data_IF_451409894806
#
_entry.id   IF_451409894806
#
_cell.length_a   1.000
_cell.length_b   1.000
_cell.length_c   1.000
_cell.angle_alpha   90.00
_cell.angle_beta   90.00
_cell.angle_gamma   90.00
#
_symmetry.space_group_name_H-M   'P 1'
#
loop_
_entity.id
_entity.type
_entity.pdbx_description
1 polymer ?
#
# COMPACT_ATOMS: atom_id res chain seq x y z
N UNK A 1 -65.22 26.36 35.49
CA UNK A 1 -66.31 26.86 34.65
C UNK A 1 -66.30 28.27 34.42
N UNK A 2 -67.36 28.43 32.90
CA UNK A 2 -67.17 29.36 32.42
C UNK A 2 -66.14 29.26 30.76
N UNK A 3 -66.65 29.07 29.59
CA UNK A 3 -66.23 29.03 28.49
C UNK A 3 -66.68 30.93 28.05
N UNK A 4 -65.53 31.15 26.92
CA UNK A 4 -66.05 32.30 26.28
C UNK A 4 -65.22 32.01 24.89
N UNK A 5 -65.43 31.83 23.79
CA UNK A 5 -65.13 32.13 22.26
C UNK A 5 -64.83 33.76 22.20
N UNK A 6 -63.70 33.42 21.30
CA UNK A 6 -63.94 34.37 20.09
C UNK A 6 -62.50 34.63 18.93
N UNK A 7 -62.66 34.06 18.00
CA UNK A 7 -61.86 34.00 16.68
C UNK A 7 -61.53 35.34 16.52
N UNK A 8 -60.04 35.77 15.60
CA UNK A 8 -59.92 36.73 15.04
C UNK A 8 -58.27 36.50 14.11
N UNK A 9 -58.99 36.36 12.52
CA UNK A 9 -58.05 36.00 11.72
C UNK A 9 -56.68 37.46 11.17
N UNK A 10 -55.50 37.19 11.15
CA UNK A 10 -55.04 38.50 10.51
C UNK A 10 -53.84 37.53 10.08
N UNK A 11 -53.85 37.53 8.23
CA UNK A 11 -52.85 38.13 7.35
C UNK A 11 -51.20 37.40 6.90
N UNK A 12 -51.45 37.07 5.41
CA UNK A 12 -50.90 36.46 4.72
C UNK A 12 -49.37 37.25 4.51
N UNK A 13 -48.33 36.63 4.36
CA UNK A 13 -47.37 36.83 4.17
C UNK A 13 -46.38 35.32 3.17
N UNK A 14 -46.31 35.24 2.17
CA UNK A 14 -45.54 34.86 1.22
C UNK A 14 -44.01 35.52 1.44
N UNK A 15 -42.96 35.32 1.52
CA UNK A 15 -41.83 35.76 2.19
C UNK A 15 -41.02 34.44 1.16
N UNK A 16 -40.44 34.57 -0.29
CA UNK A 16 -39.49 33.87 -1.14
C UNK A 16 -38.38 33.76 -0.13
N UNK A 17 -38.48 32.17 -0.56
CA UNK A 17 -36.46 31.75 0.26
C UNK A 17 -35.31 31.90 -0.97
N UNK A 18 -34.49 32.60 -1.28
CA UNK A 18 -33.42 32.67 -2.12
C UNK A 18 -32.72 31.43 -2.91
N UNK A 19 -32.98 31.62 -4.02
CA UNK A 19 -32.30 30.63 -4.13
C UNK A 19 -30.77 29.80 -3.94
N UNK A 20 -30.81 28.36 -3.87
CA UNK A 20 -30.43 27.95 -3.11
C UNK A 20 -29.19 27.43 -4.36
N UNK A 21 -27.50 27.88 -4.68
CA UNK A 21 -26.60 27.63 -5.54
C UNK A 21 -27.00 26.14 -5.62
N UNK A 22 -26.60 25.98 -7.45
CA UNK A 22 -26.39 25.24 -7.83
C UNK A 22 -25.50 23.75 -7.45
N UNK A 23 -25.91 22.87 -7.03
CA UNK A 23 -25.90 21.62 -6.34
C UNK A 23 -24.55 20.92 -7.55
N UNK A 24 -23.54 20.99 -7.05
CA UNK A 24 -22.41 20.38 -7.97
C UNK A 24 -22.81 18.91 -8.00
N UNK A 25 -22.38 18.29 -9.21
CA UNK A 25 -23.16 17.31 -9.67
C UNK A 25 -22.84 16.20 -8.52
N UNK A 26 -23.86 15.35 -7.94
CA UNK A 26 -23.75 14.32 -6.80
C UNK A 26 -22.56 13.64 -7.97
N UNK A 27 -21.99 13.05 -7.43
CA UNK A 27 -21.36 11.84 -7.92
C UNK A 27 -22.22 10.70 -7.72
N UNK A 28 -22.44 10.22 -8.69
CA UNK A 28 -23.24 8.70 -8.75
C UNK A 28 -22.18 8.13 -8.22
N UNK A 29 -22.98 6.91 -7.42
CA UNK A 29 -22.71 5.87 -6.60
C UNK A 29 -21.68 4.94 -8.03
N UNK A 30 -20.41 5.32 -8.00
CA UNK A 30 -19.24 4.39 -9.04
C UNK A 30 -19.38 3.39 -8.36
N UNK A 31 -19.86 1.97 -9.11
CA UNK A 31 -19.39 0.50 -8.93
C UNK A 31 -18.33 0.13 -8.33
N UNK A 32 -18.76 -0.57 -7.42
CA UNK A 32 -17.12 -1.53 -7.16
C UNK A 32 -16.65 -2.57 -8.06
N UNK A 33 -15.42 -1.50 -8.86
CA UNK A 33 -14.95 -2.00 -10.21
C UNK A 33 -13.13 -1.42 -10.83
N UNK A 34 -12.65 -2.22 -10.91
CA UNK A 34 -11.07 -1.49 -11.33
C UNK A 34 -10.42 -0.15 -11.03
N UNK A 35 -9.32 0.04 -10.58
CA UNK A 35 -8.99 1.35 -10.72
C UNK A 35 -8.89 1.49 -12.02
N UNK A 36 -8.67 2.81 -12.64
CA UNK A 36 -8.48 3.57 -13.58
C UNK A 36 -6.96 3.52 -14.17
N UNK A 37 -7.47 3.13 -15.50
CA UNK A 37 -5.68 3.13 -16.07
C UNK A 37 -4.59 4.50 -15.75
N UNK A 38 -5.12 5.27 -16.05
CA UNK A 38 -4.28 6.38 -14.52
C UNK A 38 -4.44 6.70 -13.06
N UNK A 39 -4.56 5.77 -12.54
CA UNK A 39 -4.81 5.21 -11.09
C UNK A 39 -3.47 4.38 -10.91
N UNK A 40 -4.11 3.25 -11.71
CA UNK A 40 -2.67 2.47 -11.98
C UNK A 40 -1.28 2.43 -12.11
N UNK A 41 -1.23 3.68 -13.20
CA UNK A 41 0.01 4.35 -13.63
C UNK A 41 0.59 5.05 -12.40
N UNK A 42 -0.32 5.88 -11.81
CA UNK A 42 -0.12 6.58 -11.05
C UNK A 42 0.66 5.73 -9.69
N UNK A 43 -0.17 4.69 -9.34
CA UNK A 43 0.40 3.85 -8.19
C UNK A 43 1.61 2.99 -8.80
N UNK A 44 1.80 2.59 -9.68
CA UNK A 44 3.21 1.66 -10.70
C UNK A 44 4.10 3.05 -10.15
N UNK A 45 4.33 4.30 -10.54
CA UNK A 45 4.97 4.96 -10.72
C UNK A 45 5.61 5.69 -8.60
N UNK A 46 4.46 5.47 -8.06
CA UNK A 46 4.41 5.78 -6.71
C UNK A 46 5.51 4.54 -6.22
N UNK A 47 5.37 3.47 -6.74
CA UNK A 47 5.98 2.09 -5.95
C UNK A 47 7.20 2.38 -6.71
N UNK A 48 7.86 2.58 -7.68
CA UNK A 48 8.98 2.90 -8.41
C UNK A 48 9.96 3.93 -7.86
N UNK A 49 9.18 4.94 -7.41
CA UNK A 49 9.85 6.48 -6.56
C UNK A 49 10.30 5.41 -5.18
N UNK A 50 9.61 4.79 -4.69
CA UNK A 50 9.82 4.16 -3.27
C UNK A 50 10.87 3.23 -3.47
N UNK A 51 11.05 2.68 -4.58
CA UNK A 51 12.29 1.42 -4.74
C UNK A 51 13.19 2.19 -4.69
N UNK A 52 13.31 3.39 -5.25
CA UNK A 52 14.41 4.01 -6.05
C UNK A 52 15.01 4.10 -4.68
N UNK A 53 14.60 5.22 -3.71
CA UNK A 53 14.66 5.79 -2.83
C UNK A 53 15.14 4.89 -1.52
N UNK A 54 14.75 4.03 -1.37
CA UNK A 54 14.97 2.76 -0.72
C UNK A 54 16.60 1.92 -1.31
N UNK A 55 16.25 1.78 -2.12
CA UNK A 55 17.88 1.23 -2.99
C UNK A 55 19.11 2.36 -2.65
N UNK A 56 18.55 3.54 -2.83
CA UNK A 56 20.23 4.36 -2.62
C UNK A 56 20.11 4.57 -0.87
N UNK A 57 18.99 4.43 -0.08
CA UNK A 57 19.70 4.22 1.44
C UNK A 57 20.04 3.32 1.66
N UNK A 58 19.77 2.43 1.16
CA UNK A 58 20.82 0.75 1.16
C UNK A 58 21.90 0.85 0.61
N UNK A 59 22.08 1.19 -0.49
CA UNK A 59 23.63 1.37 -0.94
C UNK A 59 24.35 2.60 -0.21
N UNK A 60 23.58 3.32 0.22
CA UNK A 60 24.52 4.63 1.69
C UNK A 60 25.14 3.66 2.70
N UNK A 61 23.96 2.51 3.30
CA UNK A 61 24.08 2.45 4.69
C UNK A 61 24.57 0.65 4.40
N UNK A 62 24.95 0.25 3.10
CA UNK A 62 25.55 -1.01 2.85
C UNK A 62 26.14 -1.28 1.62
N UNK A 63 27.19 -0.48 1.27
CA UNK A 63 27.69 -0.29 -0.48
C UNK A 63 27.77 -1.77 -0.77
N UNK A 64 28.41 -2.96 -0.16
CA UNK A 64 28.28 -3.94 -0.98
C UNK A 64 26.76 -4.89 -1.59
N UNK A 65 25.99 -4.41 -1.17
CA UNK A 65 24.61 -4.72 -1.77
C UNK A 65 24.08 -4.04 -2.83
N UNK A 66 25.23 -3.22 -3.47
CA UNK A 66 25.19 -2.57 -4.79
C UNK A 66 25.24 -3.87 -6.24
N UNK A 67 26.61 -4.78 -5.38
CA UNK A 67 26.66 -6.11 -6.26
C UNK A 67 26.24 -7.20 -5.93
N UNK A 68 25.96 -7.42 -5.08
CA UNK A 68 24.37 -8.29 -4.65
C UNK A 68 23.58 -8.42 -5.51
N UNK A 69 22.89 -7.35 -5.53
CA UNK A 69 21.40 -6.87 -6.29
C UNK A 69 22.00 -7.09 -7.85
N UNK A 70 22.82 -6.14 -8.31
CA UNK A 70 23.63 -6.93 -9.35
C UNK A 70 23.95 -7.87 -10.15
N UNK A 71 23.95 -8.76 -9.40
CA UNK A 71 24.56 -10.00 -9.32
C UNK A 71 23.12 -11.04 -9.18
N UNK A 72 22.01 -10.70 -8.14
CA UNK A 72 21.11 -11.62 -8.52
C UNK A 72 20.47 -12.21 -9.26
N UNK A 73 19.33 -13.22 -9.69
CA UNK A 73 18.42 -13.75 -10.40
C UNK A 73 17.26 -12.03 -10.22
N UNK A 74 16.83 -11.89 -8.98
CA UNK A 74 16.16 -10.37 -9.06
C UNK A 74 15.92 -10.08 -7.40
N UNK A 75 15.37 -9.26 -7.85
CA UNK A 75 15.23 -8.19 -6.34
C UNK A 75 13.78 -7.89 -5.86
N UNK A 76 13.07 -7.70 -5.02
CA UNK A 76 11.78 -6.95 -4.11
C UNK A 76 12.22 -5.89 -3.42
N UNK A 77 11.24 -4.82 -3.32
CA UNK A 77 11.51 -3.56 -2.38
C UNK A 77 10.15 -3.49 -2.38
N UNK A 78 9.76 -3.19 -0.96
CA UNK A 78 9.02 -3.11 -0.13
C UNK A 78 8.53 -2.30 0.89
N UNK A 79 7.29 -1.35 0.95
CA UNK A 79 7.12 -0.22 1.72
C UNK A 79 5.95 -0.78 2.62
N UNK A 80 6.21 -0.51 3.57
CA UNK A 80 4.89 -0.53 4.84
C UNK A 80 5.19 0.75 5.44
N UNK A 81 3.84 1.25 4.63
CA UNK A 81 3.94 2.95 5.51
C UNK A 81 2.57 2.96 6.10
N UNK A 82 2.71 3.32 7.19
CA UNK A 82 1.61 3.62 8.38
C UNK A 82 0.57 4.59 8.07
N UNK A 83 0.47 5.28 6.63
CA UNK A 83 -0.82 5.97 6.23
C UNK A 83 -1.61 4.98 5.61
N UNK A 84 -1.25 4.14 5.01
CA UNK A 84 -2.60 3.29 4.25
C UNK A 84 -2.80 2.10 5.02
N UNK A 85 -1.58 2.03 6.05
CA UNK A 85 -2.19 0.14 7.28
C UNK A 85 -3.62 0.31 7.29
N UNK A 86 -4.58 1.25 7.47
CA UNK A 86 -5.89 1.47 8.04
C UNK A 86 -7.21 0.57 6.95
N UNK A 87 -6.55 0.21 5.27
CA UNK A 87 -7.58 0.41 5.38
C UNK A 87 -7.36 -1.28 4.73
N UNK A 88 -8.11 -2.24 5.18
CA UNK A 88 -8.44 -4.06 4.67
C UNK A 88 -7.26 -5.06 4.97
N UNK A 89 -6.42 -4.48 5.87
CA UNK A 89 -5.41 -5.71 6.19
C UNK A 89 -4.43 -5.82 5.58
N UNK A 90 -4.19 -4.86 4.41
CA UNK A 90 -3.00 -4.95 3.55
C UNK A 90 -2.31 -3.25 4.32
N UNK A 91 -1.12 -3.76 4.55
CA UNK A 91 -0.14 -2.94 5.43
C UNK A 91 0.86 -2.59 4.68
N UNK A 92 0.88 -2.99 2.96
CA UNK A 92 2.42 -2.35 2.60
C UNK A 92 2.34 -2.88 0.83
N UNK A 93 2.79 -2.39 0.06
CA UNK A 93 3.00 -2.17 -1.54
C UNK A 93 4.60 -2.32 -1.78
N UNK A 94 4.95 -3.09 -2.84
CA UNK A 94 6.03 -3.21 -3.32
C UNK A 94 6.36 -3.74 -4.92
N UNK A 95 7.56 -4.00 -5.20
CA UNK A 95 7.94 -4.34 -6.69
C UNK A 95 9.11 -5.55 -6.58
N UNK A 96 8.25 -6.40 -7.27
CA UNK A 96 9.76 -7.60 -7.61
C UNK A 96 10.31 -7.26 -9.08
N UNK A 97 11.26 -6.81 -9.16
CA UNK A 97 12.03 -7.38 -10.83
C UNK A 97 13.09 -8.28 -10.61
N UNK A 98 12.79 -8.70 -11.58
CA UNK A 98 13.84 -10.39 -12.26
C UNK A 98 14.43 -9.16 -13.29
N UNK A 99 15.78 -10.67 -13.09
CA UNK A 99 16.92 -9.73 -14.33
C UNK A 99 16.10 -9.92 -15.52
N UNK A 100 15.26 -10.27 -16.10
CA UNK A 100 14.43 -10.51 -17.33
C UNK A 100 14.15 -9.43 -17.67
N UNK A 101 14.22 -8.71 -17.01
CA UNK A 101 13.61 -7.41 -16.94
C UNK A 101 11.69 -7.27 -16.71
N UNK A 102 11.30 -8.75 -16.46
CA UNK A 102 9.97 -8.86 -16.09
C UNK A 102 9.76 -8.37 -14.43
N UNK A 103 8.63 -7.01 -14.47
CA UNK A 103 8.22 -6.42 -13.32
C UNK A 103 6.89 -7.08 -13.03
N UNK A 104 6.90 -7.25 -11.30
CA UNK A 104 5.61 -7.71 -10.58
C UNK A 104 5.49 -7.09 -9.45
N UNK A 105 4.07 -5.88 -9.56
CA UNK A 105 3.59 -5.58 -8.08
C UNK A 105 2.94 -6.19 -7.22
N UNK A 106 3.14 -5.94 -5.98
CA UNK A 106 2.88 -6.94 -5.13
C UNK A 106 2.22 -6.11 -3.58
N UNK A 107 1.36 -6.81 -2.68
CA UNK A 107 1.01 -6.36 -1.72
C UNK A 107 1.43 -7.22 -0.69
N UNK A 108 1.57 -6.41 0.70
CA UNK A 108 1.61 -7.19 1.56
C UNK A 108 1.13 -7.00 2.97
N UNK A 109 0.63 -8.18 3.58
CA UNK A 109 -0.04 -7.66 5.05
C UNK A 109 0.90 -8.71 6.21
N UNK A 110 0.93 -8.17 7.41
CA UNK A 110 1.84 -8.28 8.33
C UNK A 110 0.62 -9.02 9.11
N UNK A 111 1.26 -10.17 9.29
CA UNK A 111 0.84 -11.34 10.37
C UNK A 111 0.87 -11.05 11.76
N UNK A 112 2.02 -10.53 12.55
CA UNK A 112 2.00 -10.46 13.60
C UNK A 112 1.72 -8.78 13.99
N UNK A 113 0.70 -8.16 13.74
CA UNK A 113 0.16 -6.86 14.11
C UNK A 113 -1.26 -6.96 13.89
N UNK A 114 -1.76 -6.77 15.47
CA UNK A 114 -3.07 -7.37 15.76
C UNK A 114 -4.24 -5.60 15.09
N UNK A 115 -5.45 -5.52 15.51
CA UNK A 115 -6.46 -4.49 15.52
C UNK A 115 -5.68 -3.22 16.42
N UNK A 116 -5.75 -2.06 15.88
CA UNK A 116 -5.42 -0.70 16.77
C UNK A 116 -4.15 -0.55 17.08
N UNK A 117 -3.01 -1.52 16.79
CA UNK A 117 -1.47 -1.70 16.73
C UNK A 117 -0.90 -0.64 15.49
N UNK A 118 -0.13 0.41 16.24
CA UNK A 118 0.38 1.71 15.45
C UNK A 118 1.52 0.77 14.38
N UNK A 119 1.33 0.38 13.24
CA UNK A 119 2.91 0.34 12.79
C UNK A 119 4.06 1.66 12.13
N UNK A 120 4.61 1.49 12.52
CA UNK A 120 6.04 2.41 12.04
C UNK A 120 5.97 2.09 10.72
N UNK A 121 6.72 3.20 10.08
CA UNK A 121 7.23 2.88 8.93
C UNK A 121 8.78 1.98 8.42
N UNK A 122 8.48 1.09 7.22
CA UNK A 122 9.78 0.18 6.94
C UNK A 122 9.67 -0.16 6.19
N UNK A 123 10.78 -0.39 5.51
CA UNK A 123 11.20 -0.90 3.86
C UNK A 123 11.68 -2.02 4.01
N UNK A 124 11.57 -3.21 3.07
CA UNK A 124 12.40 -4.49 2.99
C UNK A 124 13.11 -3.96 1.27
N UNK A 125 14.45 -4.64 1.26
CA UNK A 125 14.57 -5.25 0.36
C UNK A 125 15.26 -6.60 0.26
N UNK A 126 14.16 -7.74 -0.84
CA UNK A 126 14.80 -8.91 -0.75
C UNK A 126 15.79 -9.22 -1.91
N UNK A 127 16.72 -10.32 -1.87
CA UNK A 127 17.91 -9.89 -2.96
C UNK A 127 17.34 -12.08 -3.09
N UNK A 128 17.25 -12.52 -4.39
CA UNK A 128 16.52 -13.81 -4.56
C UNK A 128 18.32 -13.84 -5.49
N UNK A 129 18.92 -14.45 -4.74
CA UNK A 129 20.50 -14.83 -6.05
C UNK A 129 20.17 -16.40 -6.84
N UNK A 130 18.94 -16.90 -6.55
CA UNK A 130 18.50 -17.92 -7.75
C UNK A 130 17.01 -17.58 -8.00
N UNK A 131 17.06 -18.04 -9.64
CA UNK A 131 15.60 -17.86 -10.08
C UNK A 131 14.75 -19.18 -9.74
N UNK A 132 14.84 -19.60 -8.64
CA UNK A 132 14.16 -20.58 -8.23
C UNK A 132 13.15 -19.97 -7.04
N UNK A 133 14.05 -19.51 -5.97
CA UNK A 133 12.90 -18.98 -5.41
C UNK A 133 12.25 -17.82 -5.31
N UNK A 134 13.04 -16.76 -6.46
CA UNK A 134 12.56 -15.85 -6.95
C UNK A 134 11.20 -16.34 -7.63
N UNK A 135 10.99 -17.28 -8.55
CA UNK A 135 10.07 -17.55 -9.19
C UNK A 135 8.74 -18.06 -8.33
N UNK A 136 9.12 -19.05 -7.09
CA UNK A 136 8.09 -19.21 -5.89
C UNK A 136 7.38 -17.98 -5.29
N UNK A 137 8.70 -16.91 -4.82
CA UNK A 137 7.95 -16.39 -4.09
C UNK A 137 6.87 -15.03 -5.13
N UNK A 138 7.65 -14.93 -6.22
CA UNK A 138 6.18 -13.95 -6.98
C UNK A 138 4.81 -14.96 -7.57
N UNK A 139 4.99 -16.36 -7.51
CA UNK A 139 3.71 -16.90 -7.41
C UNK A 139 2.76 -16.89 -6.65
N UNK A 140 3.60 -17.39 -5.10
CA UNK A 140 3.00 -18.09 -3.96
C UNK A 140 3.46 -17.03 -3.15
N UNK A 141 3.90 -16.12 -3.29
CA UNK A 141 4.78 -14.85 -1.69
C UNK A 141 5.56 -15.47 -1.11
N UNK A 142 5.95 -14.67 -0.13
CA UNK A 142 6.68 -15.35 1.03
C UNK A 142 5.98 -16.87 2.20
N UNK A 143 6.73 -17.55 1.48
CA UNK A 143 6.24 -18.89 2.47
C UNK A 143 7.30 -19.13 3.37
N UNK A 144 7.27 -19.98 4.58
CA UNK A 144 8.37 -20.38 5.54
C UNK A 144 9.46 -21.18 5.02
N UNK A 145 9.61 -21.52 3.95
CA UNK A 145 10.49 -22.42 2.87
C UNK A 145 11.19 -21.34 2.16
N UNK A 146 10.35 -19.95 1.94
CA UNK A 146 11.44 -19.33 1.10
C UNK A 146 12.07 -18.39 1.85
N UNK A 147 11.72 -18.21 3.10
CA UNK A 147 12.31 -17.40 3.75
C UNK A 147 13.92 -17.74 4.77
N UNK A 148 13.66 -19.40 4.45
CA UNK A 148 14.36 -19.69 5.36
C UNK A 148 15.45 -20.42 4.12
N UNK A 149 15.16 -20.06 3.03
CA UNK A 149 16.46 -20.46 2.01
C UNK A 149 17.48 -19.18 1.79
N UNK A 150 18.66 -20.27 2.14
CA UNK A 150 19.98 -19.86 2.11
C UNK A 150 20.37 -18.73 1.01
N UNK A 151 19.76 -19.06 -0.57
CA UNK A 151 19.92 -18.20 -1.44
C UNK A 151 18.95 -16.64 -1.40
N UNK A 152 18.55 -16.38 -0.70
CA UNK A 152 18.17 -14.88 0.05
C UNK A 152 18.27 -14.22 1.03
N UNK A 153 18.57 -12.98 0.96
CA UNK A 153 18.90 -11.97 1.78
C UNK A 153 17.69 -11.24 1.88
N UNK A 154 17.18 -11.09 3.18
CA UNK A 154 16.60 -9.73 3.27
C UNK A 154 17.35 -8.49 4.41
N UNK A 155 17.00 -7.55 3.52
CA UNK A 155 17.36 -6.13 4.37
C UNK A 155 16.63 -5.55 4.64
N UNK A 156 16.21 -5.11 5.77
CA UNK A 156 14.97 -3.75 6.35
C UNK A 156 15.88 -2.81 7.03
N UNK A 157 15.30 -2.02 6.29
CA UNK A 157 15.61 -0.15 6.54
C UNK A 157 14.32 0.38 7.56
N UNK A 158 14.70 0.78 8.80
CA UNK A 158 13.74 1.83 9.39
C UNK A 158 14.58 2.73 10.15
N UNK A 159 14.25 3.66 10.92
CA UNK A 159 14.61 4.72 11.55
C UNK A 159 16.66 4.30 12.42
N UNK A 160 16.09 3.41 12.68
CA UNK A 160 17.53 2.78 13.36
C UNK A 160 18.97 2.39 12.26
N UNK A 161 18.43 2.59 11.40
CA UNK A 161 19.56 1.97 10.09
C UNK A 161 18.95 0.54 8.99
N UNK A 162 20.02 -0.31 9.03
CA UNK A 162 19.79 -1.47 8.23
C UNK A 162 19.61 -2.89 9.08
N UNK A 163 18.80 -3.67 9.53
CA UNK A 163 18.95 -5.09 10.12
C UNK A 163 18.81 -6.03 8.98
N UNK A 164 19.76 -7.54 9.18
CA UNK A 164 19.27 -8.57 8.03
C UNK A 164 18.58 -9.56 8.86
N UNK A 165 18.28 -9.60 10.19
CA UNK A 165 17.44 -9.99 10.90
C UNK A 165 15.73 -9.82 10.44
N UNK A 166 14.91 -10.38 10.44
CA UNK A 166 12.97 -9.89 10.31
C UNK A 166 12.98 -9.42 11.26
N UNK A 167 12.35 -8.31 11.74
CA UNK A 167 11.61 -7.65 13.13
C UNK A 167 10.23 -8.08 12.78
N UNK A 168 9.34 -8.53 11.77
CA UNK A 168 8.32 -8.68 11.88
C UNK A 168 7.86 -9.99 10.48
N UNK A 169 6.94 -10.27 10.57
CA UNK A 169 6.55 -11.31 9.72
C UNK A 169 5.21 -10.66 8.76
N UNK A 170 5.21 -10.87 7.71
CA UNK A 170 4.48 -10.92 6.86
C UNK A 170 4.02 -12.04 5.30
N UNK A 171 2.57 -11.86 4.60
CA UNK A 171 2.28 -12.35 4.00
C UNK A 171 2.44 -11.77 2.57
N UNK A 172 2.94 -12.36 1.50
CA UNK A 172 3.30 -11.30 0.37
C UNK A 172 2.16 -12.06 -0.65
N UNK A 173 1.70 -11.39 -1.77
CA UNK A 173 0.90 -11.77 -2.88
C UNK A 173 1.29 -10.60 -3.75
N UNK A 174 0.47 -11.02 -5.14
CA UNK A 174 0.41 -9.80 -6.24
C UNK A 174 -0.41 -9.15 -6.11
N UNK A 175 -0.32 -7.85 -7.02
CA UNK A 175 -1.18 -6.80 -6.74
C UNK A 175 -2.57 -7.00 -7.99
N UNK A 176 -3.21 -7.43 -7.77
CA UNK A 176 -4.41 -7.99 -8.81
C UNK A 176 -4.94 -6.52 -9.51
N UNK A 177 -4.71 -5.21 -9.48
CA UNK A 177 -5.08 -4.11 -10.10
C UNK A 177 -3.97 -3.67 -10.79
N UNK A 178 -2.48 -3.77 -10.49
CA UNK A 178 -1.42 -3.48 -11.15
C UNK A 178 -0.46 -4.25 -11.99
N UNK A 179 -0.84 -5.57 -12.07
CA UNK A 179 -0.17 -6.67 -12.86
C UNK A 179 -1.03 -7.14 -14.53
#
# INVERSE_FOLDING_TARGET
MVGGLLAATLLGGCASSPPKPPAKPALAPQSSGALSEKAKQEQRQAILKVRTGTLNQLYKLKPLTRSEIEQAAGYGVFEINGLNAVLAGKHGRGVVHEKSGKVTYMQLARTDVGPGVAVKPCWQVLVFRDAQPLSQFVRSGLSADVSGNPSITIYQLNANGVSTQAEWSAQYFRDPDLN
#
